data_IF_378728231599
#
_entry.id   IF_378728231599
#
_cell.length_a   1.000
_cell.length_b   1.000
_cell.length_c   1.000
_cell.angle_alpha   90.00
_cell.angle_beta   90.00
_cell.angle_gamma   90.00
#
_symmetry.space_group_name_H-M   'P 1'
#
loop_
_entity.id
_entity.type
_entity.pdbx_description
1 polymer ?
#
# COMPACT_ATOMS: atom_id res chain seq x y z
N UNK A 1 1.78 14.91 -26.39
CA UNK A 1 1.72 15.96 -25.33
C UNK A 1 0.54 15.70 -24.16
N UNK A 2 0.53 15.37 -23.07
CA UNK A 2 -0.26 15.29 -22.37
C UNK A 2 -0.30 16.56 -21.07
N UNK A 3 -1.30 16.93 -19.92
CA UNK A 3 -1.38 18.06 -19.04
C UNK A 3 -0.31 17.45 -17.92
N UNK A 4 -0.14 16.14 -17.70
CA UNK A 4 1.28 15.13 -16.82
C UNK A 4 2.24 15.88 -16.75
N UNK A 5 2.46 15.57 -18.37
CA UNK A 5 4.13 16.33 -18.74
C UNK A 5 4.12 17.82 -18.47
N UNK A 6 3.05 18.35 -19.03
CA UNK A 6 3.36 20.14 -18.96
C UNK A 6 3.04 20.13 -17.12
N UNK A 7 2.42 19.49 -16.65
CA UNK A 7 2.32 19.83 -14.91
C UNK A 7 3.64 19.88 -14.51
N UNK A 8 4.25 19.14 -14.90
CA UNK A 8 5.80 18.38 -14.36
C UNK A 8 6.49 19.34 -14.94
N UNK A 9 6.76 19.41 -16.29
CA UNK A 9 7.84 20.53 -16.77
C UNK A 9 7.46 22.41 -15.94
N UNK A 10 6.24 22.47 -15.81
CA UNK A 10 5.80 23.25 -14.66
C UNK A 10 6.33 23.61 -13.48
N UNK A 11 6.13 22.60 -12.60
CA UNK A 11 6.89 22.65 -11.61
C UNK A 11 8.08 22.57 -10.91
N UNK A 12 8.70 21.97 -12.27
CA UNK A 12 10.02 21.82 -11.56
C UNK A 12 11.15 22.66 -12.77
N UNK A 13 10.38 23.40 -13.26
CA UNK A 13 10.89 24.59 -14.70
C UNK A 13 11.73 24.18 -15.21
N UNK A 14 11.47 22.98 -15.78
CA UNK A 14 12.34 22.46 -16.93
C UNK A 14 12.43 22.50 -17.92
N UNK A 15 12.52 24.28 -18.30
CA UNK A 15 12.27 24.61 -19.41
C UNK A 15 13.23 26.05 -19.36
N UNK A 16 13.50 27.09 -20.86
CA UNK A 16 14.05 28.32 -20.21
C UNK A 16 13.11 29.11 -20.05
N UNK A 17 13.98 29.47 -18.61
CA UNK A 17 13.17 30.87 -18.17
C UNK A 17 13.83 32.14 -18.36
N UNK A 18 14.84 32.31 -19.34
CA UNK A 18 15.22 33.49 -19.86
C UNK A 18 14.01 33.80 -20.67
N UNK A 19 14.36 35.34 -20.17
CA UNK A 19 13.52 36.38 -21.06
C UNK A 19 11.84 35.77 -21.44
N UNK A 20 11.22 35.60 -19.98
CA UNK A 20 9.76 34.96 -20.36
C UNK A 20 8.93 36.16 -20.31
N UNK A 21 8.50 35.87 -21.41
CA UNK A 21 7.52 37.02 -21.81
C UNK A 21 5.83 35.98 -21.80
N UNK A 22 4.71 36.89 -22.24
CA UNK A 22 3.44 36.30 -22.08
C UNK A 22 3.25 36.38 -23.33
N UNK A 23 2.36 36.07 -24.37
CA UNK A 23 1.61 35.52 -25.80
C UNK A 23 0.94 37.36 -26.24
N UNK A 24 0.72 37.93 -24.87
CA UNK A 24 0.94 39.33 -24.95
C UNK A 24 2.08 40.36 -25.03
N UNK A 25 3.08 39.89 -24.94
CA UNK A 25 4.54 40.47 -24.78
C UNK A 25 4.67 41.35 -23.57
N UNK A 26 4.00 40.66 -22.42
CA UNK A 26 4.21 41.06 -21.18
C UNK A 26 5.10 40.29 -20.51
N UNK A 27 6.73 41.29 -20.09
CA UNK A 27 7.82 40.39 -19.44
C UNK A 27 7.21 39.64 -17.88
N UNK A 28 7.25 38.53 -18.00
CA UNK A 28 7.44 37.44 -17.00
C UNK A 28 8.42 37.54 -16.58
N UNK A 29 8.40 37.16 -14.54
CA UNK A 29 8.99 36.18 -14.23
C UNK A 29 8.42 35.19 -12.84
N UNK A 30 8.79 34.16 -13.18
CA UNK A 30 8.27 33.06 -11.90
C UNK A 30 8.90 33.35 -10.74
N UNK A 31 7.90 34.29 -9.65
CA UNK A 31 9.01 34.15 -8.47
C UNK A 31 8.53 32.62 -7.90
N UNK A 32 7.24 31.84 -7.84
CA UNK A 32 6.99 30.74 -7.24
C UNK A 32 6.21 29.72 -8.62
N UNK A 33 6.19 28.78 -8.33
CA UNK A 33 5.15 28.07 -9.69
C UNK A 33 4.23 28.03 -8.69
N UNK A 34 3.88 27.76 -7.30
CA UNK A 34 2.60 27.40 -6.73
C UNK A 34 2.52 25.76 -6.16
N UNK A 35 1.64 25.59 -6.32
CA UNK A 35 1.66 23.98 -5.33
C UNK A 35 0.34 23.51 -6.35
N UNK A 36 1.03 22.59 -6.41
CA UNK A 36 0.41 21.35 -6.89
C UNK A 36 -1.52 21.34 -6.67
N UNK A 37 -2.19 21.21 -7.24
CA UNK A 37 -3.36 21.25 -6.79
C UNK A 37 -3.95 19.57 -7.38
N UNK A 38 -4.17 18.75 -6.38
CA UNK A 38 -4.95 17.84 -6.87
C UNK A 38 -6.37 17.43 -6.51
N UNK A 39 -7.14 18.52 -6.17
CA UNK A 39 -8.59 18.59 -5.93
C UNK A 39 -9.12 19.39 -6.83
N UNK A 40 -10.49 19.73 -6.69
CA UNK A 40 -11.24 20.42 -7.95
C UNK A 40 -10.75 21.60 -7.66
N UNK A 41 -10.73 22.26 -8.97
CA UNK A 41 -10.28 23.97 -9.33
C UNK A 41 -8.90 23.77 -10.18
N UNK A 42 -8.27 25.11 -10.21
CA UNK A 42 -7.17 25.28 -10.76
C UNK A 42 -5.65 24.69 -10.94
N UNK A 43 -4.55 23.85 -11.78
CA UNK A 43 -3.78 23.28 -11.57
C UNK A 43 -2.81 23.26 -10.43
N UNK A 44 -2.85 24.75 -10.22
CA UNK A 44 -1.66 25.15 -9.36
C UNK A 44 -2.36 26.70 -8.08
N UNK A 45 -2.21 26.39 -7.13
CA UNK A 45 -2.56 27.43 -6.23
C UNK A 45 -1.34 28.40 -5.52
N UNK A 46 -1.57 29.30 -4.89
CA UNK A 46 -0.55 30.28 -4.51
C UNK A 46 0.67 30.50 -5.40
N UNK A 47 0.09 30.57 -6.40
CA UNK A 47 1.50 30.82 -7.47
C UNK A 47 1.72 32.59 -7.32
N UNK A 48 3.55 32.80 -7.46
CA UNK A 48 3.74 34.22 -7.22
C UNK A 48 4.62 34.78 -8.99
N UNK A 49 4.05 35.53 -9.26
CA UNK A 49 4.77 36.14 -10.89
C UNK A 49 5.05 37.69 -10.58
N UNK A 50 5.80 37.81 -11.31
CA UNK A 50 6.03 39.11 -11.78
C UNK A 50 5.53 39.46 -12.93
N UNK A 51 4.22 40.67 -13.06
CA UNK A 51 4.51 40.55 -14.85
C UNK A 51 4.54 41.90 -15.23
N UNK A 52 5.28 42.54 -15.95
CA UNK A 52 5.62 44.13 -16.40
C UNK A 52 6.18 44.78 -15.16
N UNK A 53 6.61 44.08 -13.99
CA UNK A 53 7.03 44.62 -12.75
C UNK A 53 6.31 45.00 -11.99
N UNK A 54 4.70 43.87 -11.84
CA UNK A 54 4.12 44.13 -10.95
C UNK A 54 4.17 42.34 -10.46
N UNK A 55 3.71 42.23 -8.63
CA UNK A 55 3.74 41.34 -8.11
C UNK A 55 2.58 40.67 -8.14
N UNK A 56 2.03 39.50 -9.10
CA UNK A 56 0.56 39.51 -8.85
C UNK A 56 0.76 37.91 -7.86
N UNK A 57 -0.19 37.86 -7.29
CA UNK A 57 -0.39 36.22 -5.96
C UNK A 57 -1.87 35.35 -6.81
N UNK A 58 -2.05 34.40 -7.48
CA UNK A 58 -3.26 33.78 -7.77
C UNK A 58 -3.10 31.94 -7.97
N UNK A 59 -3.49 31.87 -8.99
CA UNK A 59 -3.64 30.27 -9.79
C UNK A 59 -2.73 30.11 -10.66
N UNK A 60 -2.32 28.86 -11.35
CA UNK A 60 -1.97 28.77 -12.65
C UNK A 60 -2.82 27.72 -13.24
N UNK A 61 -3.17 27.72 -14.44
CA UNK A 61 -3.93 26.53 -15.22
C UNK A 61 -2.79 26.25 -16.68
N UNK A 62 -3.17 24.79 -16.68
CA UNK A 62 -2.08 24.39 -17.43
C UNK A 62 -3.51 23.93 -18.70
N UNK A 63 -3.00 23.81 -19.70
CA UNK A 63 -3.51 22.95 -21.08
C UNK A 63 -2.68 22.82 -22.11
N UNK A 64 -3.27 21.67 -22.97
CA UNK A 64 -2.32 21.15 -23.72
C UNK A 64 -2.42 22.60 -25.00
N UNK A 65 -3.58 22.88 -25.04
CA UNK A 65 -3.97 23.60 -26.28
C UNK A 65 -5.01 24.86 -25.03
N UNK A 66 -5.05 26.43 -25.35
CA UNK A 66 -5.09 27.09 -24.83
C UNK A 66 -7.08 27.24 -25.29
N UNK A 67 -7.80 26.75 -26.51
CA UNK A 67 -8.71 26.71 -26.18
C UNK A 67 -9.43 25.60 -25.47
N UNK A 68 -8.85 24.44 -24.75
CA UNK A 68 -9.39 23.40 -23.81
C UNK A 68 -10.12 24.58 -22.62
N UNK A 69 -9.57 25.46 -22.69
CA UNK A 69 -10.06 26.48 -21.15
C UNK A 69 -11.71 26.68 -21.78
N UNK A 70 -12.17 26.84 -22.60
CA UNK A 70 -13.44 27.35 -23.35
C UNK A 70 -13.99 25.45 -23.25
N UNK A 71 -13.31 24.40 -23.69
CA UNK A 71 -13.75 23.00 -23.50
C UNK A 71 -14.38 22.39 -21.80
N UNK A 72 -13.62 23.00 -21.23
CA UNK A 72 -13.70 22.21 -19.95
C UNK A 72 -14.27 23.53 -19.46
N UNK A 73 -14.99 24.66 -19.34
CA UNK A 73 -16.08 25.86 -19.42
C UNK A 73 -15.63 26.61 -17.96
N UNK A 74 -14.21 26.67 -17.93
CA UNK A 74 -13.72 27.37 -16.86
C UNK A 74 -14.07 29.29 -16.78
N UNK A 75 -14.30 29.46 -18.15
CA UNK A 75 -15.04 31.26 -18.38
C UNK A 75 -15.81 31.45 -17.09
N UNK A 76 -16.81 30.20 -17.03
CA UNK A 76 -17.97 30.68 -16.52
C UNK A 76 -18.07 29.78 -14.82
N UNK A 77 -16.82 29.36 -14.58
CA UNK A 77 -16.59 28.95 -13.01
C UNK A 77 -16.07 29.91 -12.21
N UNK A 78 -16.40 30.30 -11.03
CA UNK A 78 -15.67 31.05 -10.00
C UNK A 78 -14.16 30.69 -9.78
N UNK A 79 -14.30 29.24 -9.65
CA UNK A 79 -13.27 28.66 -9.32
C UNK A 79 -11.71 29.07 -10.09
N UNK A 80 -12.11 29.87 -11.54
CA UNK A 80 -11.10 29.94 -12.01
C UNK A 80 -10.51 31.41 -12.82
N UNK A 81 -11.51 32.45 -11.53
CA UNK A 81 -11.29 33.64 -11.45
C UNK A 81 -10.02 33.87 -11.48
N UNK A 82 -9.26 33.43 -10.04
CA UNK A 82 -7.69 33.09 -9.41
C UNK A 82 -6.73 32.86 -10.32
N UNK A 83 -6.77 32.73 -11.44
CA UNK A 83 -6.17 31.92 -12.32
C UNK A 83 -5.31 33.48 -12.99
N UNK A 84 -4.34 33.42 -12.68
CA UNK A 84 -2.98 35.10 -13.02
C UNK A 84 -2.11 34.51 -14.18
N UNK A 85 -2.20 33.46 -14.77
CA UNK A 85 -1.15 32.73 -15.97
C UNK A 85 -2.14 31.58 -16.28
N UNK A 86 -1.89 31.10 -17.51
CA UNK A 86 -2.47 30.03 -18.72
C UNK A 86 -1.11 29.72 -18.85
N UNK A 87 -1.02 28.30 -18.71
CA UNK A 87 0.41 27.49 -19.22
C UNK A 87 0.05 26.77 -20.23
N UNK A 88 0.28 27.05 -21.46
CA UNK A 88 0.05 25.85 -22.61
C UNK A 88 1.60 25.52 -23.36
N UNK A 89 0.89 24.27 -23.97
CA UNK A 89 1.63 23.75 -25.34
C UNK A 89 1.32 24.62 -26.20
N UNK A 90 0.61 24.62 -26.77
CA UNK A 90 0.38 25.40 -28.13
C UNK A 90 -1.17 26.22 -27.61
N UNK A 91 -0.64 27.92 -27.90
CA UNK A 91 -1.83 29.03 -27.84
C UNK A 91 -2.59 28.58 -29.47
N UNK A 92 -3.51 27.96 -29.46
CA UNK A 92 -4.76 28.41 -30.56
C UNK A 92 -5.88 29.54 -30.34
N UNK A 93 -6.19 29.49 -29.29
CA UNK A 93 -7.27 31.08 -28.72
C UNK A 93 -7.21 31.73 -27.84
N UNK A 94 -7.29 33.42 -27.98
CA UNK A 94 -7.43 33.99 -26.75
C UNK A 94 -8.37 34.00 -25.74
N UNK A 95 -7.99 33.35 -24.70
CA UNK A 95 -8.82 33.27 -23.39
C UNK A 95 -9.19 34.63 -22.42
N UNK A 96 -10.05 34.43 -21.72
CA UNK A 96 -10.85 35.75 -21.05
C UNK A 96 -10.93 35.18 -19.62
N UNK A 97 -11.29 36.08 -18.77
CA UNK A 97 -12.19 35.57 -17.70
C UNK A 97 -13.60 36.51 -17.83
N UNK A 98 -14.16 36.12 -16.83
CA UNK A 98 -15.95 36.26 -17.15
C UNK A 98 -15.73 37.53 -16.96
N UNK A 99 -15.09 39.17 -16.64
CA UNK A 99 -15.11 39.97 -16.89
C UNK A 99 -14.64 40.47 -18.73
N UNK A 100 -14.19 39.20 -19.46
CA UNK A 100 -13.70 40.17 -20.43
C UNK A 100 -12.19 40.46 -20.69
N UNK A 101 -11.03 40.53 -19.32
CA UNK A 101 -10.10 40.54 -19.51
C UNK A 101 -8.95 39.31 -20.02
N UNK A 102 -7.97 39.72 -21.10
CA UNK A 102 -7.66 38.91 -21.11
C UNK A 102 -6.68 38.08 -20.13
N UNK A 103 -6.54 36.41 -20.07
CA UNK A 103 -5.79 36.06 -19.08
C UNK A 103 -4.44 36.15 -19.67
N UNK A 104 -3.29 36.44 -19.10
CA UNK A 104 -1.99 36.14 -19.79
C UNK A 104 -1.43 34.76 -19.64
N UNK A 105 -1.19 34.33 -21.02
CA UNK A 105 -0.74 33.39 -21.41
C UNK A 105 0.66 32.50 -21.88
N UNK A 106 1.35 31.65 -21.54
CA UNK A 106 2.96 31.46 -21.47
C UNK A 106 2.50 30.03 -22.10
N UNK A 107 3.42 29.96 -23.71
CA UNK A 107 3.46 28.74 -24.68
C UNK A 107 5.03 28.65 -24.10
N UNK A 108 4.56 26.67 -23.65
CA UNK A 108 6.07 26.13 -23.08
C UNK A 108 6.67 25.35 -24.68
N UNK A 109 6.36 25.35 -25.69
CA UNK A 109 6.76 23.97 -26.85
C UNK A 109 7.75 24.26 -27.12
N UNK A 110 8.14 25.93 -27.49
CA UNK A 110 9.89 26.09 -27.80
C UNK A 110 10.44 26.47 -26.41
N UNK A 111 10.08 25.87 -25.36
CA UNK A 111 11.15 26.28 -24.10
C UNK A 111 11.49 24.83 -23.39
N UNK A 112 10.62 23.96 -23.44
CA UNK A 112 11.38 23.05 -23.19
C UNK A 112 12.44 22.24 -23.83
N UNK A 113 13.60 21.84 -23.66
CA UNK A 113 14.22 21.40 -24.43
C UNK A 113 14.13 19.88 -25.09
N UNK A 114 14.34 19.32 -26.47
CA UNK A 114 14.22 18.36 -26.74
C UNK A 114 14.33 17.14 -26.12
N UNK A 115 15.37 17.18 -25.77
CA UNK A 115 15.99 16.30 -24.68
C UNK A 115 14.95 15.75 -23.59
N UNK A 116 14.39 16.59 -22.95
CA UNK A 116 13.70 16.51 -21.89
C UNK A 116 12.47 15.40 -22.08
N UNK A 117 11.84 15.78 -23.51
CA UNK A 117 11.01 15.40 -24.05
C UNK A 117 10.69 14.06 -24.91
N UNK A 118 12.36 13.76 -25.30
CA UNK A 118 12.73 12.52 -25.54
C UNK A 118 13.00 11.48 -24.65
N UNK A 119 13.32 11.84 -23.62
CA UNK A 119 13.60 11.39 -22.39
C UNK A 119 12.27 10.56 -21.50
N UNK A 120 11.34 11.83 -21.79
CA UNK A 120 9.93 11.41 -20.75
C UNK A 120 9.24 10.38 -21.71
N UNK A 121 9.63 10.30 -23.10
CA UNK A 121 8.99 9.20 -24.26
C UNK A 121 9.77 7.81 -24.21
N UNK A 122 10.85 8.45 -24.04
CA UNK A 122 11.82 6.74 -23.47
C UNK A 122 10.96 6.03 -22.36
N UNK A 123 11.06 7.02 -21.16
CA UNK A 123 10.38 6.39 -19.90
C UNK A 123 9.00 5.88 -20.25
N UNK A 124 8.61 6.41 -20.80
CA UNK A 124 6.76 5.89 -20.95
C UNK A 124 6.55 4.81 -21.89
N UNK A 125 6.98 4.77 -22.69
CA UNK A 125 6.89 4.12 -23.97
C UNK A 125 7.84 2.28 -23.60
N UNK A 126 8.27 2.11 -22.48
CA UNK A 126 9.09 1.38 -22.21
C UNK A 126 8.03 0.03 -21.98
N UNK A 127 8.56 -1.26 -22.13
CA UNK A 127 7.65 -2.59 -22.03
C UNK A 127 8.23 -3.10 -20.89
N UNK A 128 9.14 -2.84 -20.24
CA UNK A 128 9.93 -3.37 -19.32
C UNK A 128 9.13 -3.47 -18.13
N UNK A 129 9.00 -4.43 -16.83
CA UNK A 129 7.92 -4.02 -15.42
C UNK A 129 8.54 -2.53 -14.86
N UNK A 130 10.28 -2.42 -15.09
CA UNK A 130 11.07 -1.28 -14.24
C UNK A 130 10.93 -0.04 -15.31
N UNK A 131 9.96 0.87 -15.93
CA UNK A 131 10.42 1.63 -16.92
C UNK A 131 11.35 2.50 -16.73
N UNK A 132 12.13 2.49 -15.80
CA UNK A 132 13.54 3.51 -15.76
C UNK A 132 14.94 2.35 -16.12
N UNK A 133 14.67 1.32 -16.02
CA UNK A 133 15.68 -0.02 -15.86
C UNK A 133 16.73 0.58 -16.45
N UNK A 134 16.96 1.06 -17.86
CA UNK A 134 17.86 1.25 -18.53
C UNK A 134 19.03 2.45 -18.48
N UNK A 135 18.08 3.22 -17.74
CA UNK A 135 18.87 4.69 -17.47
C UNK A 135 18.55 4.23 -15.75
N UNK A 136 18.83 3.18 -14.85
CA UNK A 136 18.62 3.59 -13.46
C UNK A 136 19.76 3.92 -12.50
N UNK A 137 20.92 3.25 -13.61
CA UNK A 137 22.02 3.39 -13.24
C UNK A 137 22.59 5.06 -13.51
N UNK A 138 22.03 5.59 -13.92
CA UNK A 138 22.43 7.43 -14.01
C UNK A 138 21.79 8.00 -13.26
N UNK A 139 20.90 7.46 -12.36
CA UNK A 139 20.27 8.18 -10.50
C UNK A 139 21.37 7.63 -9.68
N UNK A 140 21.67 8.77 -8.84
CA UNK A 140 22.79 8.98 -7.54
C UNK A 140 21.74 8.04 -6.65
N UNK A 141 22.65 7.34 -5.48
CA UNK A 141 22.17 6.68 -4.99
C UNK A 141 21.28 7.10 -4.20
N UNK A 142 21.62 8.56 -3.69
CA UNK A 142 20.38 8.83 -2.49
C UNK A 142 19.23 9.28 -2.82
N UNK A 143 19.14 9.65 -4.18
CA UNK A 143 17.71 9.71 -4.65
C UNK A 143 17.11 8.58 -4.86
N UNK A 144 17.46 7.53 -5.22
CA UNK A 144 17.41 6.25 -5.01
C UNK A 144 16.33 5.70 -3.53
N UNK A 145 17.62 5.83 -2.69
CA UNK A 145 17.43 5.79 -1.04
C UNK A 145 16.15 6.80 -1.00
N UNK A 146 15.96 7.86 -1.52
CA UNK A 146 15.18 9.08 -0.82
C UNK A 146 13.84 8.52 -1.55
N UNK A 147 13.99 7.61 -2.25
CA UNK A 147 12.91 7.76 -2.78
C UNK A 147 12.35 6.00 -2.34
N UNK A 148 13.13 4.99 -2.21
CA UNK A 148 12.72 4.03 -1.00
C UNK A 148 12.07 4.39 -0.09
N UNK A 149 12.47 5.21 0.83
CA UNK A 149 11.94 5.58 2.62
C UNK A 149 10.96 6.40 2.48
N UNK A 150 10.82 6.86 1.33
CA UNK A 150 9.55 7.94 1.06
C UNK A 150 8.12 6.26 0.64
N UNK A 151 8.48 5.37 -0.14
CA UNK A 151 7.19 4.67 -0.85
C UNK A 151 7.23 3.60 0.46
N UNK A 152 8.49 3.36 1.60
CA UNK A 152 8.01 2.38 2.59
C UNK A 152 7.07 3.18 3.28
N UNK A 153 7.14 4.66 3.68
CA UNK A 153 6.64 5.34 4.63
C UNK A 153 4.92 5.59 4.06
N UNK A 154 5.02 5.28 2.59
CA UNK A 154 3.53 5.78 1.62
C UNK A 154 2.90 4.04 2.23
N UNK A 155 3.88 2.81 2.06
CA UNK A 155 3.35 2.00 2.55
C UNK A 155 2.87 1.30 3.88
N UNK A 156 3.33 1.89 4.49
CA UNK A 156 3.16 2.01 6.66
C UNK A 156 1.78 2.69 6.72
N UNK A 157 1.85 3.87 5.77
CA UNK A 157 0.30 4.64 6.29
C UNK A 157 -0.87 3.32 5.38
N UNK A 158 -0.29 3.35 3.86
CA UNK A 158 -1.88 3.12 3.75
C UNK A 158 -2.31 1.69 4.48
N UNK A 159 -1.34 0.85 5.04
CA UNK A 159 -1.38 -0.32 5.58
C UNK A 159 -2.10 -0.32 7.00
N UNK A 160 -2.13 1.18 7.31
CA UNK A 160 -2.08 1.63 9.02
C UNK A 160 -3.74 1.89 8.75
N UNK A 161 -4.03 2.69 7.44
CA UNK A 161 -5.14 3.12 7.12
C UNK A 161 -6.18 1.82 6.99
N UNK A 162 -5.51 0.55 6.16
CA UNK A 162 -6.53 -0.53 6.42
C UNK A 162 -6.90 -1.11 7.60
N UNK A 163 -6.15 -1.00 8.76
CA UNK A 163 -5.84 -1.59 10.43
C UNK A 163 -7.19 -0.51 10.92
N UNK A 164 -6.76 1.09 10.39
CA UNK A 164 -7.85 1.58 10.98
C UNK A 164 -9.29 1.37 10.49
N UNK A 165 -9.63 1.39 9.37
CA UNK A 165 -10.69 0.89 8.52
C UNK A 165 -11.31 0.08 9.59
N UNK A 166 -10.61 -1.57 9.83
CA UNK A 166 -11.13 -2.33 10.55
C UNK A 166 -11.27 -2.02 11.78
N UNK A 167 -10.62 -1.34 12.80
CA UNK A 167 -10.84 -0.86 14.03
C UNK A 167 -11.98 -0.33 14.37
N UNK A 168 -12.56 0.82 13.12
CA UNK A 168 -13.42 1.88 13.38
C UNK A 168 -15.07 0.43 13.16
N UNK A 169 -15.03 -0.55 12.01
CA UNK A 169 -15.91 -1.51 11.95
C UNK A 169 -15.82 -2.42 13.34
N UNK A 170 -14.97 -2.54 13.95
CA UNK A 170 -15.15 -3.15 15.03
C UNK A 170 -15.01 -2.53 16.49
N UNK A 171 -16.11 -1.30 16.42
CA UNK A 171 -16.44 -0.51 17.44
C UNK A 171 -15.22 -0.16 18.66
N UNK A 172 -14.03 0.22 18.01
CA UNK A 172 -12.68 0.65 18.35
C UNK A 172 -12.35 -0.12 19.19
N UNK A 173 -12.44 -1.36 19.14
CA UNK A 173 -11.73 -2.58 19.55
C UNK A 173 -10.29 -2.98 19.37
N UNK A 174 -9.42 -2.59 19.94
CA UNK A 174 -8.03 -3.05 19.54
C UNK A 174 -7.79 -4.58 19.60
N UNK A 175 -8.28 -5.16 20.68
CA UNK A 175 -7.80 -6.61 20.15
C UNK A 175 -8.88 -7.19 19.25
N UNK A 176 -10.21 -7.23 19.86
CA UNK A 176 -11.02 -7.45 18.26
C UNK A 176 -10.24 -7.41 17.06
N UNK A 177 -9.91 -6.00 16.54
CA UNK A 177 -9.23 -5.52 15.31
C UNK A 177 -7.67 -6.56 15.31
N UNK A 178 -6.99 -6.75 16.52
CA UNK A 178 -5.70 -7.61 15.95
C UNK A 178 -6.27 -9.10 15.63
N UNK A 179 -6.77 -9.49 16.48
CA UNK A 179 -7.48 -10.66 15.90
C UNK A 179 -7.65 -10.64 14.57
N UNK A 180 -8.94 -9.67 14.01
CA UNK A 180 -9.57 -10.21 12.51
C UNK A 180 -8.49 -9.72 12.10
N UNK A 181 -7.00 -8.44 12.23
CA UNK A 181 -6.12 -8.48 11.27
C UNK A 181 -5.14 -9.74 11.28
N UNK A 182 -4.71 -10.21 12.04
CA UNK A 182 -4.04 -11.11 12.41
C UNK A 182 -4.66 -12.53 11.32
N UNK A 183 -5.60 -12.76 11.90
CA UNK A 183 -5.90 -14.31 11.22
C UNK A 183 -6.11 -13.83 9.72
N UNK A 184 -6.53 -12.74 9.22
CA UNK A 184 -6.65 -12.22 7.76
C UNK A 184 -4.45 -13.36 7.34
N UNK A 185 -3.77 -12.58 8.24
CA UNK A 185 -2.42 -12.90 7.82
C UNK A 185 -1.52 -14.18 7.92
N UNK A 186 -2.54 -14.96 8.70
CA UNK A 186 -2.35 -16.65 8.91
C UNK A 186 -2.72 -17.19 7.14
N UNK A 187 -3.92 -16.65 7.29
CA UNK A 187 -4.18 -17.01 5.51
C UNK A 187 -2.79 -16.65 4.37
N UNK A 188 -1.97 -16.31 4.82
CA UNK A 188 -0.96 -15.30 3.77
C UNK A 188 -1.82 -14.86 2.62
N UNK A 189 -1.10 -14.86 1.26
CA UNK A 189 -1.51 -13.94 -0.03
C UNK A 189 -2.75 -14.63 -0.89
N UNK A 190 -3.31 -16.34 -0.45
CA UNK A 190 -3.92 -16.87 -1.17
C UNK A 190 -5.52 -17.19 -0.15
N UNK A 191 -5.09 -17.48 1.13
CA UNK A 191 -6.46 -17.69 2.09
C UNK A 191 -6.71 -16.39 2.70
N UNK A 192 -6.03 -15.69 2.88
CA UNK A 192 -6.20 -14.04 4.04
C UNK A 192 -7.71 -13.57 3.52
N UNK A 193 -8.58 -14.13 2.43
CA UNK A 193 -9.72 -13.15 2.74
C UNK A 193 -10.73 -14.62 3.42
N UNK A 194 -10.56 -15.88 3.24
CA UNK A 194 -11.14 -16.51 3.91
C UNK A 194 -11.29 -16.72 5.30
N UNK A 195 -9.85 -16.55 5.88
CA UNK A 195 -9.14 -16.00 6.97
C UNK A 195 -9.86 -14.98 7.73
N UNK A 196 -9.99 -13.87 7.10
CA UNK A 196 -10.61 -12.92 7.88
C UNK A 196 -12.49 -12.51 7.75
N UNK A 197 -12.92 -13.21 6.98
CA UNK A 197 -14.16 -13.82 7.27
C UNK A 197 -14.29 -14.80 8.31
N UNK A 198 -13.65 -15.89 8.34
CA UNK A 198 -13.78 -16.48 9.25
C UNK A 198 -13.83 -15.59 10.65
N UNK A 199 -13.05 -14.68 11.09
CA UNK A 199 -12.15 -14.18 12.41
C UNK A 199 -13.53 -12.95 12.18
N UNK A 200 -13.98 -12.46 11.24
CA UNK A 200 -15.62 -11.83 11.08
C UNK A 200 -16.52 -11.97 11.97
N UNK A 201 -16.93 -13.84 11.26
CA UNK A 201 -18.15 -14.73 12.23
C UNK A 201 -17.90 -15.20 12.82
N UNK A 202 -16.79 -15.17 13.96
CA UNK A 202 -16.50 -15.56 15.01
C UNK A 202 -15.99 -14.15 16.18
N UNK A 203 -16.23 -13.29 16.64
CA UNK A 203 -16.16 -12.36 17.66
C UNK A 203 -14.87 -13.22 18.52
N UNK A 204 -14.12 -12.53 18.94
CA UNK A 204 -12.47 -12.72 20.01
C UNK A 204 -13.62 -13.42 20.90
N UNK A 205 -13.78 -12.87 21.55
CA UNK A 205 -14.63 -12.69 22.76
C UNK A 205 -15.29 -14.21 22.65
N UNK A 206 -15.63 -14.88 22.14
CA UNK A 206 -16.53 -16.30 22.08
C UNK A 206 -15.19 -17.20 21.94
N UNK A 207 -13.95 -16.76 21.37
CA UNK A 207 -12.62 -17.92 21.20
C UNK A 207 -12.16 -17.47 23.15
N UNK A 208 -12.10 -16.33 23.31
CA UNK A 208 -11.60 -16.12 24.67
C UNK A 208 -12.59 -17.15 25.86
N UNK A 209 -13.95 -17.17 25.48
CA UNK A 209 -14.24 -17.76 26.92
C UNK A 209 -14.26 -19.62 26.68
N UNK A 210 -13.60 -19.87 25.36
CA UNK A 210 -13.09 -20.96 25.35
C UNK A 210 -11.09 -21.50 25.35
N UNK A 211 -10.64 -21.25 25.91
CA UNK A 211 -9.26 -20.72 26.21
C UNK A 211 -8.61 -22.13 26.77
N UNK A 212 -9.67 -22.69 27.56
CA UNK A 212 -9.38 -23.70 28.74
C UNK A 212 -9.11 -25.09 28.06
N UNK A 213 -9.77 -24.84 26.65
CA UNK A 213 -9.69 -25.94 25.71
C UNK A 213 -9.82 -25.59 24.18
N UNK A 214 -8.07 -25.93 23.66
CA UNK A 214 -7.68 -26.09 22.50
C UNK A 214 -9.48 -26.83 21.36
N UNK A 215 -9.42 -28.20 22.05
CA UNK A 215 -10.02 -28.25 21.20
C UNK A 215 -11.65 -28.15 21.04
N UNK A 216 -11.82 -26.94 22.06
CA UNK A 216 -13.41 -26.38 21.86
C UNK A 216 -13.54 -24.90 20.60
N UNK A 217 -11.90 -24.34 20.37
CA UNK A 217 -11.29 -23.53 19.73
C UNK A 217 -11.14 -23.72 18.77
N UNK A 218 -10.37 -25.16 18.24
CA UNK A 218 -10.33 -25.53 16.72
C UNK A 218 -12.28 -26.02 16.36
N UNK A 219 -13.16 -26.67 17.13
CA UNK A 219 -14.00 -26.82 17.20
C UNK A 219 -15.10 -25.77 16.43
N UNK A 220 -14.93 -24.56 17.36
CA UNK A 220 -15.34 -23.31 16.51
C UNK A 220 -14.92 -23.01 15.07
N UNK A 221 -13.63 -22.96 14.77
CA UNK A 221 -12.70 -22.33 13.87
C UNK A 221 -13.32 -23.32 12.85
N UNK A 222 -13.05 -24.93 12.41
CA UNK A 222 -13.68 -25.51 11.64
C UNK A 222 -14.72 -25.68 11.29
N UNK A 223 -15.72 -25.61 12.38
CA UNK A 223 -16.95 -25.58 12.32
C UNK A 223 -17.58 -24.12 11.15
N UNK A 224 -17.26 -23.36 11.80
CA UNK A 224 -17.63 -21.76 10.60
C UNK A 224 -17.03 -22.01 9.15
N UNK A 225 -15.18 -22.62 9.58
CA UNK A 225 -15.01 -22.57 8.44
C UNK A 225 -15.57 -23.60 7.10
N UNK A 226 -17.12 -24.54 7.46
CA UNK A 226 -17.33 -25.21 7.03
C UNK A 226 -16.56 -26.32 6.38
N UNK A 227 -15.71 -26.41 7.04
CA UNK A 227 -14.76 -28.04 6.85
C UNK A 227 -14.42 -28.92 7.57
N UNK A 228 -15.05 -29.31 8.59
CA UNK A 228 -15.60 -30.40 9.06
C UNK A 228 -16.21 -31.69 8.43
N UNK A 229 -15.90 -32.78 8.52
CA UNK A 229 -16.48 -33.85 7.52
C UNK A 229 -18.03 -33.73 7.79
N UNK A 230 -18.68 -34.57 7.26
CA UNK A 230 -20.07 -34.39 7.39
C UNK A 230 -20.14 -35.65 7.93
N UNK A 231 -19.24 -36.74 7.61
CA UNK A 231 -19.10 -37.87 8.46
C UNK A 231 -17.42 -38.36 9.16
N UNK A 232 -17.59 -38.34 10.26
CA UNK A 232 -16.04 -39.06 10.97
C UNK A 232 -15.73 -39.75 10.99
N UNK A 233 -14.15 -39.80 10.35
CA UNK A 233 -13.28 -40.77 10.43
C UNK A 233 -12.98 -41.73 11.57
N UNK A 234 -12.55 -40.75 12.31
CA UNK A 234 -11.62 -40.98 13.59
C UNK A 234 -12.24 -40.27 14.54
N UNK A 235 -11.76 -40.30 16.33
CA UNK A 235 -12.44 -39.83 17.23
C UNK A 235 -12.30 -38.02 17.35
N UNK A 236 -11.18 -37.73 16.89
CA UNK A 236 -10.94 -36.64 17.34
C UNK A 236 -11.92 -35.49 15.64
N UNK A 237 -12.32 -36.23 14.89
CA UNK A 237 -13.53 -35.56 13.93
C UNK A 237 -14.98 -35.68 15.22
N UNK A 238 -14.89 -36.79 15.40
CA UNK A 238 -16.33 -37.21 15.82
C UNK A 238 -15.95 -35.86 17.02
N UNK A 239 -15.38 -35.86 17.87
CA UNK A 239 -15.70 -35.04 18.76
C UNK A 239 -15.69 -33.53 18.57
N UNK A 240 -14.91 -33.45 17.42
CA UNK A 240 -14.80 -31.42 17.15
C UNK A 240 -16.71 -31.51 16.43
N UNK A 241 -16.83 -32.47 16.05
CA UNK A 241 -18.50 -32.17 15.34
C UNK A 241 -19.58 -31.80 16.27
N UNK A 242 -19.21 -32.81 17.36
CA UNK A 242 -20.37 -33.00 18.63
C UNK A 242 -19.39 -31.69 19.61
N UNK A 243 -18.86 -31.40 19.14
CA UNK A 243 -18.36 -29.78 20.22
C UNK A 243 -19.07 -28.66 19.01
N UNK A 244 -18.38 -28.89 18.38
CA UNK A 244 -19.21 -27.70 17.26
C UNK A 244 -20.81 -27.63 17.02
N UNK A 245 -21.37 -28.92 17.22
CA UNK A 245 -22.54 -28.86 16.87
C UNK A 245 -23.49 -27.92 18.55
N UNK A 246 -22.94 -28.31 19.72
CA UNK A 246 -22.93 -27.91 20.91
C UNK A 246 -23.00 -26.26 20.75
N UNK A 247 -21.39 -25.37 20.48
CA UNK A 247 -20.81 -24.53 20.37
C UNK A 247 -21.87 -23.27 19.45
N UNK A 248 -22.10 -24.16 18.17
CA UNK A 248 -23.29 -23.25 17.65
C UNK A 248 -24.26 -23.04 17.66
N UNK A 249 -24.75 -23.69 18.22
CA UNK A 249 -26.36 -23.58 18.95
C UNK A 249 -26.50 -22.20 19.70
N UNK A 250 -25.29 -22.71 20.83
CA UNK A 250 -25.01 -21.67 21.69
C UNK A 250 -24.14 -20.56 21.50
N UNK A 251 -24.12 -19.97 20.85
CA UNK A 251 -23.55 -18.37 19.86
C UNK A 251 -24.04 -18.49 18.49
N UNK A 252 -25.64 -18.84 18.21
CA UNK A 252 -25.87 -18.55 17.11
C UNK A 252 -24.91 -18.42 16.21
N UNK A 253 -24.06 -19.39 15.80
CA UNK A 253 -23.26 -19.70 14.37
C UNK A 253 -23.76 -20.81 13.41
N UNK A 254 -24.59 -21.39 13.47
CA UNK A 254 -25.22 -22.78 12.75
C UNK A 254 -25.79 -21.94 11.21
N UNK A 255 -26.20 -20.80 10.83
CA UNK A 255 -26.34 -19.98 10.04
C UNK A 255 -25.04 -19.25 9.51
N UNK A 256 -23.46 -19.04 9.81
CA UNK A 256 -23.00 -18.10 9.52
C UNK A 256 -21.62 -19.22 9.29
N UNK A 257 -21.67 -20.46 8.91
CA UNK A 257 -21.00 -21.62 8.25
C UNK A 257 -20.66 -21.14 6.75
N UNK A 258 -19.20 -21.08 6.79
CA UNK A 258 -18.81 -20.91 5.17
C UNK A 258 -18.99 -21.89 4.37
N UNK A 259 -19.05 -21.52 3.43
CA UNK A 259 -18.95 -22.39 2.20
C UNK A 259 -17.06 -22.92 2.15
N UNK A 260 -17.03 -24.22 1.85
CA UNK A 260 -15.89 -25.29 1.58
C UNK A 260 -15.03 -24.53 0.52
N UNK A 261 -15.71 -23.77 -1.21
CA UNK A 261 -15.36 -23.49 -1.55
C UNK A 261 -14.35 -21.94 -1.85
N UNK A 262 -14.53 -21.47 -0.62
CA UNK A 262 -13.95 -20.25 -0.39
C UNK A 262 -12.46 -20.40 0.41
N UNK A 263 -12.02 -21.70 0.32
CA UNK A 263 -11.02 -22.66 0.89
C UNK A 263 -10.15 -22.54 -0.09
N UNK A 264 -9.04 -22.10 -0.22
CA UNK A 264 -7.96 -22.66 -1.59
C UNK A 264 -6.96 -23.47 -0.96
N UNK A 265 -7.05 -24.90 -1.63
CA UNK A 265 -6.26 -25.52 -1.82
C UNK A 265 -5.27 -26.59 -2.15
N UNK A 266 -5.43 -25.94 -3.48
CA UNK A 266 -4.84 -26.24 -4.90
C UNK A 266 -3.12 -26.02 -4.98
N UNK A 267 -2.42 -26.90 -4.91
CA UNK A 267 -0.71 -26.60 -4.91
C UNK A 267 -0.01 -26.11 -3.90
N UNK A 268 -0.63 -26.57 -2.77
CA UNK A 268 -0.05 -26.16 -1.74
C UNK A 268 1.01 -26.89 -0.82
N UNK A 269 1.83 -26.83 0.18
CA UNK A 269 2.73 -27.98 0.30
C UNK A 269 2.09 -27.98 1.70
N UNK A 270 1.81 -29.46 2.73
CA UNK A 270 0.98 -29.67 3.86
C UNK A 270 0.57 -28.68 4.74
N UNK A 271 2.23 -28.04 5.30
CA UNK A 271 2.35 -26.99 6.21
C UNK A 271 1.75 -25.68 5.96
N UNK A 272 1.28 -25.46 4.44
CA UNK A 272 0.68 -24.56 4.56
C UNK A 272 -0.95 -24.83 3.75
N UNK A 273 -1.54 -25.74 4.13
CA UNK A 273 -3.41 -25.77 4.37
C UNK A 273 -4.30 -25.27 5.17
N UNK A 274 -5.20 -24.66 4.29
CA UNK A 274 -5.98 -23.73 5.33
C UNK A 274 -6.26 -24.73 7.04
N UNK A 275 -6.49 -25.99 6.85
CA UNK A 275 -6.75 -26.43 8.01
C UNK A 275 -5.42 -26.88 9.08
N UNK A 276 -4.26 -26.85 8.82
CA UNK A 276 -2.92 -26.76 9.17
C UNK A 276 -2.82 -25.07 10.34
N UNK A 277 -3.08 -24.63 9.39
CA UNK A 277 -2.89 -22.72 9.60
C UNK A 277 -4.45 -22.47 10.45
N UNK A 278 -5.21 -22.77 10.45
CA UNK A 278 -6.26 -22.61 11.52
C UNK A 278 -6.17 -23.33 12.88
N UNK A 279 -5.15 -24.62 13.03
CA UNK A 279 -5.04 -25.33 14.31
C UNK A 279 -3.71 -24.85 14.68
N UNK A 280 -2.97 -23.71 13.77
CA UNK A 280 -1.97 -22.92 14.47
C UNK A 280 -2.27 -21.61 14.96
N UNK A 281 -3.32 -21.29 14.30
CA UNK A 281 -4.31 -19.79 14.94
C UNK A 281 -4.99 -20.36 15.82
N UNK A 282 -5.50 -21.26 16.13
CA UNK A 282 -6.45 -21.94 17.49
C UNK A 282 -5.41 -22.19 18.50
N UNK A 283 -4.10 -22.71 18.70
CA UNK A 283 -3.04 -22.54 19.15
C UNK A 283 -2.56 -20.82 19.90
N UNK A 284 -2.61 -20.45 18.89
CA UNK A 284 -2.26 -19.05 18.87
C UNK A 284 -3.28 -18.05 20.12
N UNK A 285 -4.32 -18.99 19.87
CA UNK A 285 -5.33 -17.75 20.22
C UNK A 285 -5.79 -18.49 21.66
N UNK A 286 -5.45 -19.49 21.83
CA UNK A 286 -5.38 -20.03 23.35
C UNK A 286 -4.49 -19.35 24.22
N UNK A 287 -3.24 -19.62 23.57
CA UNK A 287 -2.25 -18.76 24.17
C UNK A 287 -2.24 -17.35 24.35
N UNK A 288 -2.74 -16.35 23.61
CA UNK A 288 -2.59 -15.07 23.97
C UNK A 288 -3.89 -14.66 24.11
N UNK A 289 -4.06 -13.96 25.21
CA UNK A 289 -5.52 -13.15 26.08
C UNK A 289 -5.72 -11.99 25.31
N UNK A 290 -4.48 -11.26 25.63
CA UNK A 290 -4.30 -10.05 24.56
C UNK A 290 -4.01 -9.83 23.25
N UNK A 291 -4.19 -10.31 22.46
CA UNK A 291 -3.34 -10.53 21.39
C UNK A 291 -2.65 -8.93 20.68
N UNK A 292 -3.65 -8.08 20.82
CA UNK A 292 -3.31 -6.22 20.28
C UNK A 292 -1.69 -6.18 21.30
N UNK A 293 -1.71 -6.66 22.75
CA UNK A 293 -0.09 -6.10 23.58
C UNK A 293 0.67 -7.02 23.11
N UNK A 294 0.06 -8.26 22.40
CA UNK A 294 1.22 -9.41 22.26
C UNK A 294 2.07 -8.52 20.86
N UNK A 295 1.32 -7.97 19.95
CA UNK A 295 2.09 -7.43 18.82
C UNK A 295 2.27 -6.24 18.99
N UNK A 296 1.59 -5.27 19.78
CA UNK A 296 2.29 -3.96 19.92
C UNK A 296 3.11 -3.87 21.21
N UNK A 297 2.87 -4.72 22.10
CA UNK A 297 4.19 -4.45 23.16
C UNK A 297 4.83 -5.25 23.34
N UNK A 298 5.61 -6.67 22.76
CA UNK A 298 6.98 -7.53 22.90
C UNK A 298 8.18 -6.90 23.90
N UNK A 299 8.67 -7.46 24.49
CA UNK A 299 10.09 -7.03 24.92
C UNK A 299 10.97 -7.13 23.46
N UNK A 300 10.97 -7.62 22.78
CA UNK A 300 11.61 -7.57 21.54
C UNK A 300 11.26 -7.87 20.34
N UNK A 301 11.51 -8.27 19.29
CA UNK A 301 11.34 -8.87 18.16
C UNK A 301 11.36 -10.11 18.20
N UNK A 302 12.15 -10.97 18.96
CA UNK A 302 12.78 -12.14 19.44
C UNK A 302 11.79 -12.66 19.76
N UNK A 303 11.11 -11.78 20.83
CA UNK A 303 10.22 -12.55 21.73
C UNK A 303 8.72 -12.51 20.48
N UNK A 304 8.73 -11.45 19.78
CA UNK A 304 7.42 -11.43 18.79
C UNK A 304 7.01 -12.58 17.98
N UNK A 305 8.50 -13.01 17.62
CA UNK A 305 8.69 -13.91 16.10
C UNK A 305 8.64 -15.39 17.08
N UNK A 306 9.11 -15.40 18.19
CA UNK A 306 8.26 -17.04 19.07
C UNK A 306 7.37 -17.14 19.36
N UNK A 307 6.43 -15.88 19.42
CA UNK A 307 5.67 -15.95 19.52
C UNK A 307 4.11 -16.62 18.50
N UNK A 308 5.03 -16.19 17.01
CA UNK A 308 4.40 -17.04 16.40
C UNK A 308 4.65 -18.39 15.80
N UNK A 309 5.94 -18.87 16.52
CA UNK A 309 6.21 -20.20 16.12
C UNK A 309 5.52 -21.25 17.16
N UNK A 310 4.54 -21.08 16.90
CA UNK A 310 3.02 -22.49 17.46
C UNK A 310 3.21 -23.41 16.88
N UNK A 311 3.06 -24.66 17.44
CA UNK A 311 2.68 -26.05 17.21
C UNK A 311 1.53 -26.43 16.59
N UNK A 312 0.58 -26.74 16.43
CA UNK A 312 -0.31 -27.24 15.66
C UNK A 312 -0.63 -28.27 16.69
N UNK A 313 -1.42 -28.56 17.02
CA UNK A 313 -2.36 -29.86 17.84
C UNK A 313 -1.80 -31.08 17.55
N UNK A 314 -1.87 -32.24 18.31
CA UNK A 314 -1.39 -33.79 17.63
C UNK A 314 -1.89 -34.21 16.39
N UNK A 315 -3.23 -34.34 16.05
CA UNK A 315 -3.91 -34.47 15.06
C UNK A 315 -2.76 -33.79 13.96
N UNK A 316 -2.82 -32.44 13.69
CA UNK A 316 -2.56 -31.69 12.61
C UNK A 316 -0.91 -31.86 12.06
N UNK A 317 -0.15 -32.58 13.33
CA UNK A 317 1.48 -32.60 12.95
C UNK A 317 1.46 -33.72 12.14
N UNK A 318 0.28 -35.19 11.93
CA UNK A 318 0.47 -35.79 11.21
C UNK A 318 -0.64 -35.58 10.22
N UNK A 319 -1.72 -34.73 10.23
CA UNK A 319 -2.49 -34.47 8.83
C UNK A 319 -2.52 -33.36 8.27
N UNK A 320 -2.67 -33.07 7.00
CA UNK A 320 -2.98 -31.92 6.67
C UNK A 320 -4.80 -31.63 5.76
N UNK A 321 -5.11 -32.61 5.72
CA UNK A 321 -6.59 -32.29 5.90
C UNK A 321 -7.64 -33.05 6.97
N UNK A 322 -8.39 -33.41 7.08
CA UNK A 322 -9.38 -34.11 7.79
C UNK A 322 -9.48 -35.82 7.04
N UNK A 323 -8.76 -37.02 7.71
CA UNK A 323 -8.38 -37.88 7.21
C UNK A 323 -6.97 -38.32 6.26
N UNK A 324 -6.68 -37.19 6.49
CA UNK A 324 -5.78 -37.33 5.23
C UNK A 324 -4.56 -37.06 6.28
N UNK A 325 -3.75 -38.39 6.40
CA UNK A 325 -2.01 -38.26 6.88
C UNK A 325 -0.97 -37.76 5.98
N UNK A 326 -0.07 -36.89 6.17
CA UNK A 326 1.44 -37.06 5.35
C UNK A 326 2.11 -37.23 5.47
N UNK A 327 3.13 -37.93 4.45
CA UNK A 327 4.29 -39.04 5.02
C UNK A 327 4.79 -38.67 6.10
N UNK A 328 5.21 -37.29 5.95
CA UNK A 328 6.53 -36.75 7.03
C UNK A 328 5.28 -36.22 7.84
N UNK A 329 6.07 -35.71 9.16
CA UNK A 329 5.96 -34.98 9.86
C UNK A 329 5.05 -33.46 9.65
N UNK A 330 4.22 -32.72 9.74
CA UNK A 330 3.42 -31.91 9.04
C UNK A 330 4.62 -30.47 9.66
N UNK A 331 5.10 -29.79 9.44
CA UNK A 331 6.28 -28.74 10.33
C UNK A 331 5.25 -27.54 11.02
N UNK A 332 5.97 -27.47 12.10
CA UNK A 332 5.45 -26.30 12.71
C UNK A 332 5.42 -24.81 12.24
N UNK A 333 5.24 -23.56 12.37
CA UNK A 333 5.64 -22.37 11.72
C UNK A 333 6.62 -22.03 11.73
N UNK A 334 7.32 -22.15 10.45
CA UNK A 334 8.69 -21.91 10.57
C UNK A 334 9.30 -20.31 10.37
N UNK A 335 10.27 -19.86 10.20
CA UNK A 335 11.03 -18.30 11.11
C UNK A 335 10.34 -17.24 9.70
N UNK A 336 10.59 -17.77 8.42
CA UNK A 336 9.90 -16.97 7.34
C UNK A 336 8.29 -16.65 7.54
N UNK A 337 8.11 -17.74 8.04
CA UNK A 337 6.61 -17.47 8.30
C UNK A 337 5.96 -16.44 9.06
N UNK A 338 6.76 -16.81 10.24
CA UNK A 338 6.59 -15.87 11.20
C UNK A 338 7.35 -14.14 11.14
N UNK A 339 8.12 -14.40 10.62
CA UNK A 339 8.79 -12.98 9.63
C UNK A 339 7.62 -12.33 9.08
N UNK A 340 7.03 -13.15 8.13
CA UNK A 340 5.83 -12.66 7.33
C UNK A 340 4.73 -11.97 8.34
N UNK A 341 4.02 -12.42 9.01
CA UNK A 341 3.29 -12.23 10.20
C UNK A 341 3.67 -11.26 11.07
N UNK A 342 4.82 -10.68 11.30
CA UNK A 342 5.88 -9.64 11.97
C UNK A 342 5.62 -8.68 11.02
N UNK A 343 5.94 -8.99 9.59
CA UNK A 343 6.01 -7.74 8.67
C UNK A 343 4.38 -7.24 8.30
N UNK A 344 3.44 -8.14 7.77
CA UNK A 344 2.49 -7.67 7.68
C UNK A 344 1.36 -7.63 8.49
N UNK A 345 1.66 -8.35 9.40
CA UNK A 345 0.25 -8.78 11.24
C UNK A 345 0.66 -7.71 12.04
N UNK A 346 1.85 -7.61 12.36
CA UNK A 346 2.31 -7.06 14.03
C UNK A 346 2.86 -5.55 13.33
N UNK A 347 3.74 -5.26 12.62
CA UNK A 347 3.86 -4.13 11.78
C UNK A 347 3.26 -3.13 11.60
N UNK A 348 1.62 -3.04 10.31
CA UNK A 348 1.00 -2.62 10.62
C UNK A 348 0.37 -1.70 11.78
N UNK A 349 -0.20 -2.89 12.27
CA UNK A 349 -1.17 -2.82 13.77
C UNK A 349 -0.45 -1.82 14.57
N UNK A 350 1.18 -2.02 14.89
CA UNK A 350 2.24 -1.03 15.10
C UNK A 350 1.55 0.33 14.89
N UNK A 351 1.90 0.32 13.85
CA UNK A 351 1.78 2.05 12.97
C UNK A 351 0.72 2.64 13.18
N UNK A 352 -0.38 1.81 13.04
CA UNK A 352 -1.95 1.95 13.23
C UNK A 352 -2.37 3.20 14.64
N UNK A 353 -1.34 1.86 15.98
CA UNK A 353 -1.51 2.68 17.26
C UNK A 353 -0.82 3.84 17.48
N UNK A 354 0.51 3.59 16.56
CA UNK A 354 1.19 4.97 16.47
C UNK A 354 0.20 6.48 16.33
N UNK A 355 -0.27 6.13 15.06
CA UNK A 355 -0.81 7.29 14.52
C UNK A 355 -1.93 7.80 15.15
N UNK A 356 -2.73 6.49 15.97
CA UNK A 356 -3.82 6.88 16.45
C UNK A 356 -3.26 7.84 17.95
N UNK A 357 -2.41 7.24 18.26
CA UNK A 357 -1.53 7.68 19.66
C UNK A 357 -1.06 9.52 19.67
N UNK A 358 -0.39 9.55 18.24
CA UNK A 358 0.87 10.72 17.98
C UNK A 358 2.08 10.27 18.72
N UNK A 359 2.19 9.34 18.81
CA UNK A 359 3.14 8.64 19.33
C UNK A 359 4.56 8.14 18.34
N UNK A 360 5.55 9.11 17.76
CA UNK A 360 6.56 8.75 16.92
C UNK A 360 7.34 7.74 17.05
N UNK A 361 7.80 7.52 18.56
CA UNK A 361 8.66 6.47 18.89
C UNK A 361 8.20 5.06 19.02
N UNK A 362 7.02 4.60 18.48
CA UNK A 362 6.30 3.19 18.12
C UNK A 362 6.11 3.52 16.82
N UNK A 363 6.11 4.40 15.88
CA UNK A 363 6.81 4.51 14.09
C UNK A 363 8.24 3.93 14.10
N UNK A 364 8.77 4.59 14.90
CA UNK A 364 10.60 4.17 14.78
C UNK A 364 10.81 2.73 15.00
N UNK A 365 10.02 2.13 15.86
CA UNK A 365 10.34 0.82 16.75
C UNK A 365 9.83 -0.33 15.06
N UNK A 366 8.79 0.21 15.05
CA UNK A 366 8.18 -0.47 13.58
C UNK A 366 9.00 -0.41 12.23
N UNK A 367 9.65 0.54 12.13
CA UNK A 367 10.82 0.43 10.69
C UNK A 367 12.13 -0.31 11.57
N UNK A 368 12.52 0.02 12.94
CA UNK A 368 13.34 -0.81 12.97
C UNK A 368 13.05 -2.63 13.20
N UNK A 369 11.74 -3.03 13.12
CA UNK A 369 11.61 -4.14 13.07
C UNK A 369 11.70 -4.84 12.00
N UNK A 370 11.11 -3.76 10.99
CA UNK A 370 11.48 -4.05 9.52
C UNK A 370 13.17 -4.28 8.94
N UNK A 371 14.12 -3.29 9.27
CA UNK A 371 15.54 -3.66 9.31
C UNK A 371 16.14 -4.60 10.12
N UNK A 372 15.50 -5.36 11.53
CA UNK A 372 16.05 -6.37 11.80
C UNK A 372 15.19 -8.37 10.69
N UNK A 373 14.23 -7.71 9.97
CA UNK A 373 13.83 -8.71 9.35
C UNK A 373 14.78 -8.94 8.02
N UNK A 374 14.65 -10.19 7.67
CA UNK A 374 15.79 -10.40 6.96
C UNK A 374 14.63 -10.51 5.29
N UNK A 375 15.37 -10.08 4.23
CA UNK A 375 14.87 -9.77 3.25
C UNK A 375 13.87 -10.96 2.30
N UNK A 376 12.84 -9.94 2.22
CA UNK A 376 12.05 -11.14 1.41
C UNK A 376 12.64 -11.78 -0.02
N UNK A 377 12.56 -13.24 -0.24
CA UNK A 377 12.73 -13.57 -1.78
C UNK A 377 11.79 -13.70 -2.70
N UNK A 378 11.50 -12.90 -3.69
CA UNK A 378 10.76 -12.95 -4.82
C UNK A 378 11.42 -12.41 -6.18
N UNK A 379 10.96 -12.82 -7.21
CA UNK A 379 11.57 -11.88 -8.65
C UNK A 379 11.24 -10.88 -8.77
N UNK A 380 10.69 -9.91 -7.93
CA UNK A 380 10.74 -8.69 -8.49
C UNK A 380 12.00 -8.01 -7.41
N UNK A 381 12.27 -8.76 -6.37
CA UNK A 381 13.44 -8.29 -5.70
C UNK A 381 14.87 -8.27 -6.88
N UNK A 382 14.79 -9.77 -7.19
CA UNK A 382 15.85 -10.16 -7.62
C UNK A 382 16.20 -9.10 -9.28
N UNK A 383 14.66 -8.68 -9.57
CA UNK A 383 14.83 -7.55 -10.61
C UNK A 383 15.25 -6.41 -10.67
N UNK A 384 15.02 -6.15 -9.07
CA UNK A 384 15.86 -4.04 -8.65
C UNK A 384 17.28 -4.89 -8.29
N UNK A 385 17.52 -5.86 -7.76
CA UNK A 385 19.26 -6.51 -7.74
C UNK A 385 20.14 -6.34 -9.27
N UNK A 386 19.19 -6.71 -9.92
CA UNK A 386 20.29 -6.55 -11.39
C UNK A 386 20.43 -4.89 -11.81
N UNK A 387 19.84 -4.21 -11.44
CA UNK A 387 19.84 -2.87 -11.41
C UNK A 387 20.46 -2.22 -10.43
N UNK A 388 21.26 -3.13 -9.70
CA UNK A 388 22.02 -2.58 -8.70
C UNK A 388 21.60 -2.01 -7.58
N UNK A 389 20.03 -2.03 -6.93
CA UNK A 389 19.38 -1.82 -5.60
C UNK A 389 19.74 -3.33 -4.88
N UNK A 390 20.43 -3.01 -3.64
CA UNK A 390 20.65 -3.52 -2.77
C UNK A 390 19.34 -3.90 -1.99
N UNK A 391 19.50 -4.81 -1.22
CA UNK A 391 17.84 -5.14 -0.45
C UNK A 391 18.58 -6.21 0.54
N UNK A 392 18.58 -5.88 1.72
CA UNK A 392 19.13 -7.02 3.00
C UNK A 392 18.07 -7.02 3.76
N UNK A 393 16.98 -6.08 4.11
CA UNK A 393 16.23 -6.46 5.43
C UNK A 393 14.26 -6.47 4.35
N UNK A 394 13.86 -6.66 5.50
CA UNK A 394 12.20 -6.58 5.04
C UNK A 394 11.57 -4.93 4.59
N UNK A 395 12.80 -4.16 5.30
CA UNK A 395 12.72 -2.54 5.12
C UNK A 395 12.87 -2.49 3.24
N UNK A 396 14.02 -3.02 2.87
CA UNK A 396 14.10 -2.63 1.81
C UNK A 396 12.98 -3.41 1.00
N UNK A 397 12.59 -4.54 0.43
CA UNK A 397 12.17 -5.51 -0.17
C UNK A 397 10.72 -5.21 -0.13
N UNK A 398 10.17 -4.43 1.70
CA UNK A 398 8.57 -3.66 1.05
C UNK A 398 8.55 -2.26 0.55
N UNK A 399 9.96 -2.06 0.98
CA UNK A 399 9.80 -0.61 0.14
C UNK A 399 9.84 -0.95 -1.60
N UNK A 400 11.19 -1.72 -1.92
CA UNK A 400 11.02 -1.88 -3.27
C UNK A 400 9.19 -2.59 -4.34
N UNK A 401 8.78 -3.39 -3.24
CA UNK A 401 7.50 -3.93 -3.82
C UNK A 401 7.04 -2.66 -3.62
N UNK A 402 6.42 -2.01 -2.88
CA UNK A 402 5.47 -0.57 -3.02
C UNK A 402 5.84 0.04 -4.15
N UNK A 403 7.28 0.42 -4.21
CA UNK A 403 7.86 1.26 -5.25
C UNK A 403 7.32 0.40 -6.75
N UNK A 404 7.32 -0.50 -6.70
CA UNK A 404 7.06 -1.18 -8.26
C UNK A 404 5.57 -0.94 -8.34
N UNK A 405 4.78 -1.55 -7.69
CA UNK A 405 3.16 -1.61 -7.50
C UNK A 405 2.65 -0.30 -7.93
N UNK A 406 3.09 1.08 -6.71
CA UNK A 406 2.40 2.00 -7.20
C UNK A 406 2.99 3.02 -8.17
N UNK A 407 3.89 3.04 -8.41
CA UNK A 407 4.94 4.18 -9.74
C UNK A 407 5.19 3.16 -11.03
N UNK A 408 5.97 2.10 -10.56
CA UNK A 408 6.59 1.28 -12.21
C UNK A 408 5.97 0.96 -12.67
N UNK A 409 4.70 -0.13 -12.12
CA UNK A 409 3.75 -0.86 -12.74
C UNK A 409 2.34 0.32 -13.19
N UNK A 410 1.99 1.14 -12.79
CA UNK A 410 1.17 2.63 -13.58
C UNK A 410 1.99 3.51 -14.02
N UNK A 411 3.59 3.09 -14.69
CA UNK A 411 4.32 4.53 -14.93
C UNK A 411 3.92 5.61 -14.78
N UNK A 412 3.87 6.07 -13.12
CA UNK A 412 3.89 7.28 -12.45
C UNK A 412 5.64 7.33 -12.55
N UNK A 413 6.55 7.80 -13.69
CA UNK A 413 7.73 8.33 -13.61
C UNK A 413 8.13 9.66 -12.87
N UNK A 414 6.73 10.78 -13.61
CA UNK A 414 6.57 11.79 -13.12
C UNK A 414 6.78 11.89 -11.78
N UNK A 415 6.24 11.37 -10.91
CA UNK A 415 5.89 11.23 -9.72
C UNK A 415 7.11 10.55 -8.95
N UNK A 416 7.89 9.95 -9.23
CA UNK A 416 8.87 9.33 -8.50
C UNK A 416 10.30 9.92 -8.74
N UNK A 417 11.08 10.08 -7.68
CA UNK A 417 11.72 10.53 -7.54
C UNK A 417 13.22 10.40 -8.45
N UNK A 418 13.48 9.17 -9.10
CA UNK A 418 14.05 8.91 -9.58
C UNK A 418 13.61 8.75 -10.83
N UNK A 419 12.87 8.81 -11.48
CA UNK A 419 11.91 9.68 -12.93
C UNK A 419 12.00 10.85 -12.58
N UNK A 420 11.79 11.43 -11.98
CA UNK A 420 11.90 12.88 -12.01
C UNK A 420 13.53 13.33 -12.15
N UNK A 421 13.82 12.84 -11.62
CA UNK A 421 15.69 12.83 -12.10
C UNK A 421 16.53 13.02 -13.16
N UNK A 422 15.67 11.53 -13.63
CA UNK A 422 16.05 11.27 -15.36
C UNK A 422 15.90 12.77 -16.01
N UNK A 423 15.07 13.16 -16.19
CA UNK A 423 14.43 14.37 -17.12
C UNK A 423 14.71 15.60 -16.80
N UNK A 424 15.64 15.06 -15.43
CA UNK A 424 16.24 16.73 -14.85
C UNK A 424 17.35 17.53 -16.26
N UNK A 425 17.28 18.29 -16.72
CA UNK A 425 18.07 19.04 -18.20
C UNK A 425 19.62 19.36 -17.17
N UNK A 426 20.37 18.39 -17.92
CA UNK A 426 21.83 18.60 -17.67
C UNK A 426 22.30 20.11 -17.52
N UNK A 427 22.97 20.30 -16.63
CA UNK A 427 23.56 21.51 -16.23
C UNK A 427 24.31 21.95 -17.37
N UNK A 428 23.94 22.90 -18.32
CA UNK A 428 24.31 23.60 -19.18
C UNK A 428 25.53 24.79 -18.98
#
# INVERSE_FOLDING_TARGET
>A
MNEDFLSFVWRFQYFDTTDLQTQGGESLQILRTGYLNTDAGPDFSEARLLLNGIEWAGCVELHVKSSDWAAHKHPTDPAYESVILHVVWEDDLPITHQDRTLVPTLVLNKRVGESIFSRYHELMDQTDDIPCASLFDQVSSLQKLTMLDRVLLERLDARAQQVRTLWEANQRDWDETAYQWLARHYGFRLNAPAFQRLAELIPLRIIQKHRSSLLQIEALLFGVAGLLPEIPQDDYERTLIQEYRFLAAKYDLLDKQMATHEWKFLRLRPAGFPTVRLAQLALFLQNQPRIFSVLTNPESLTVLRNNFRVSQSDYWKKHYRFGKTSAVAVPSLGADAADLLVINGAIPLLVAHARHLGQESLLDRAIEWLEQCPAEKNHLITEWEKLGMSAKTAFDTQALMEWHKNYCSPKRCLECTVGAALLKPSAS
#
